data_IF_669230375467
#
_entry.id   IF_669230375467
#
_cell.length_a   1.000
_cell.length_b   1.000
_cell.length_c   1.000
_cell.angle_alpha   90.00
_cell.angle_beta   90.00
_cell.angle_gamma   90.00
#
_symmetry.space_group_name_H-M   'P 1'
#
loop_
_entity.id
_entity.type
_entity.pdbx_description
1 polymer ?
#
# COMPACT_ATOMS: atom_id res chain seq x y z
N UNK A 1 17.93 -0.04 30.49
CA UNK A 1 16.32 -0.54 29.86
C UNK A 1 16.66 -1.11 28.72
N UNK A 2 15.81 -2.12 28.33
CA UNK A 2 15.88 -3.34 27.34
C UNK A 2 15.66 -2.50 26.05
N UNK A 3 16.71 -2.28 25.65
CA UNK A 3 16.60 -1.62 23.88
C UNK A 3 15.34 -2.12 22.84
N UNK A 4 14.87 -1.43 22.34
CA UNK A 4 14.11 -1.78 21.46
C UNK A 4 14.78 -1.95 19.97
N UNK A 5 14.31 -3.38 19.43
CA UNK A 5 14.71 -3.86 18.51
C UNK A 5 14.47 -3.35 16.90
N UNK A 6 15.36 -2.91 15.76
CA UNK A 6 14.84 -2.15 14.78
C UNK A 6 13.94 -3.00 13.90
N UNK A 7 12.66 -2.78 13.30
CA UNK A 7 11.74 -3.59 12.87
C UNK A 7 11.99 -3.69 11.34
N UNK A 8 12.93 -3.76 10.89
CA UNK A 8 13.99 -3.65 9.79
C UNK A 8 12.61 -5.25 8.62
N UNK A 9 12.06 -5.03 7.78
CA UNK A 9 11.08 -6.04 7.23
C UNK A 9 10.17 -6.05 7.92
N UNK A 10 9.71 -5.96 8.84
CA UNK A 10 8.62 -6.21 9.60
C UNK A 10 7.36 -5.71 9.27
N UNK A 11 6.71 -6.14 8.79
CA UNK A 11 5.17 -5.61 8.26
C UNK A 11 3.67 -6.07 9.22
N UNK A 12 4.14 -6.82 10.92
CA UNK A 12 2.80 -6.99 11.16
C UNK A 12 2.96 -6.21 12.66
N UNK A 13 2.25 -5.29 13.12
CA UNK A 13 2.13 -4.38 13.75
C UNK A 13 2.19 -5.06 15.02
N UNK A 14 0.75 -6.17 15.19
CA UNK A 14 0.99 -6.59 16.48
C UNK A 14 2.79 -7.22 17.23
N UNK A 15 3.37 -7.83 15.82
CA UNK A 15 4.73 -8.39 16.43
C UNK A 15 5.68 -7.31 16.95
N UNK A 16 5.66 -6.08 16.23
CA UNK A 16 6.35 -5.11 16.24
C UNK A 16 6.35 -4.65 17.85
N UNK A 17 4.87 -4.02 18.36
CA UNK A 17 4.46 -3.98 20.09
C UNK A 17 4.96 -4.88 21.00
N UNK A 18 4.31 -6.26 20.42
CA UNK A 18 4.52 -7.14 21.57
C UNK A 18 5.97 -7.83 21.63
N UNK A 19 6.78 -7.50 21.00
CA UNK A 19 8.63 -7.92 20.52
C UNK A 19 9.16 -6.66 21.23
N UNK A 20 8.09 -5.67 21.85
CA UNK A 20 9.57 -4.46 22.05
C UNK A 20 10.18 -4.08 20.94
N UNK A 21 9.92 -4.02 19.61
CA UNK A 21 10.41 -3.28 18.51
C UNK A 21 10.33 -2.07 18.08
N UNK A 22 11.06 -0.82 17.61
CA UNK A 22 11.32 0.37 17.34
C UNK A 22 9.81 0.73 16.55
N UNK A 23 8.64 1.77 17.28
CA UNK A 23 7.23 1.91 16.14
C UNK A 23 8.01 3.19 16.17
N UNK A 24 7.32 3.75 14.77
CA UNK A 24 7.10 5.86 15.03
C UNK A 24 5.57 5.34 14.84
N UNK A 25 5.08 6.70 16.10
CA UNK A 25 3.71 6.73 16.20
C UNK A 25 2.84 7.11 14.62
N UNK A 26 2.61 6.66 13.84
CA UNK A 26 1.54 7.60 12.88
C UNK A 26 0.39 7.17 13.11
N UNK A 27 -0.39 6.76 14.50
CA UNK A 27 -1.65 6.40 14.62
C UNK A 27 -2.81 7.73 14.49
N UNK A 28 -1.82 8.98 14.57
CA UNK A 28 -2.48 10.24 14.60
C UNK A 28 -3.58 10.21 13.23
N UNK A 29 -3.01 9.53 12.13
CA UNK A 29 -3.72 9.79 11.27
C UNK A 29 -5.17 8.72 10.76
N UNK A 30 -5.14 7.82 11.77
CA UNK A 30 -6.53 7.44 11.68
C UNK A 30 -7.79 8.16 11.40
N UNK A 31 -7.42 8.93 12.36
CA UNK A 31 -8.42 10.36 12.22
C UNK A 31 -8.92 11.09 11.17
N UNK A 32 -7.47 11.52 10.54
CA UNK A 32 -7.63 12.51 9.19
C UNK A 32 -8.20 11.23 8.31
N UNK A 33 -8.15 9.91 8.05
CA UNK A 33 -8.12 8.77 7.54
C UNK A 33 -9.80 8.91 7.76
N UNK A 34 -10.26 8.69 8.84
CA UNK A 34 -11.78 8.85 8.54
C UNK A 34 -12.74 9.98 8.16
N UNK A 35 -12.15 11.17 8.27
CA UNK A 35 -12.49 12.54 7.59
C UNK A 35 -12.38 12.33 6.11
N UNK A 36 -11.84 11.54 5.18
CA UNK A 36 -11.64 10.83 3.78
C UNK A 36 -12.95 10.36 3.59
N UNK A 37 -13.21 10.01 2.10
CA UNK A 37 -14.33 9.35 1.59
C UNK A 37 -13.90 7.82 2.08
N UNK A 38 -15.12 6.78 2.12
CA UNK A 38 -14.93 5.55 2.78
C UNK A 38 -14.29 4.30 1.58
N UNK A 39 -14.09 5.05 0.38
CA UNK A 39 -13.31 4.09 -0.53
C UNK A 39 -11.87 5.12 -1.00
N UNK A 40 -10.83 4.07 -0.75
CA UNK A 40 -9.59 5.20 -0.30
C UNK A 40 -8.39 4.20 -1.87
N UNK A 41 -8.55 5.29 -2.45
CA UNK A 41 -6.92 4.60 -3.38
C UNK A 41 -5.73 4.94 -2.83
N UNK A 42 -4.88 4.45 -2.49
CA UNK A 42 -3.38 4.70 -1.98
C UNK A 42 -2.55 4.96 -2.72
N UNK A 43 -1.38 5.25 -3.65
CA UNK A 43 -0.75 4.73 -4.71
C UNK A 43 0.64 6.02 -3.48
N UNK A 44 1.62 4.96 -3.33
CA UNK A 44 3.10 4.94 -2.78
C UNK A 44 4.33 4.54 -3.13
N UNK A 45 5.21 4.89 -3.26
CA UNK A 45 6.34 4.33 -3.59
C UNK A 45 6.86 3.10 -2.93
N UNK A 46 7.47 2.10 -3.72
CA UNK A 46 7.45 0.88 -2.58
C UNK A 46 8.42 1.04 -1.20
N UNK A 47 8.15 0.03 -0.54
CA UNK A 47 8.92 0.33 0.81
C UNK A 47 8.83 1.50 1.64
N UNK A 48 7.39 2.45 1.71
CA UNK A 48 7.15 2.91 2.51
C UNK A 48 6.32 2.92 3.62
N UNK A 49 5.95 1.44 3.58
CA UNK A 49 4.99 1.31 4.96
C UNK A 49 3.80 0.66 4.73
N UNK A 50 3.36 0.92 3.59
CA UNK A 50 1.46 0.59 3.05
C UNK A 50 1.24 -0.56 3.94
N UNK A 51 1.95 -1.82 3.38
CA UNK A 51 1.71 -3.10 4.34
C UNK A 51 1.57 -2.96 5.52
N UNK A 52 2.39 -2.38 6.17
CA UNK A 52 2.06 -2.35 7.48
C UNK A 52 0.85 -1.29 8.14
N UNK A 53 0.81 -0.31 7.76
CA UNK A 53 -0.47 0.79 7.88
C UNK A 53 -2.10 -0.35 7.42
N UNK A 54 -2.08 -1.09 6.69
CA UNK A 54 -3.17 -1.79 6.11
C UNK A 54 -3.07 -3.18 7.58
N UNK A 55 -2.06 -3.73 7.92
CA UNK A 55 -1.85 -4.67 8.91
C UNK A 55 -2.63 -3.84 10.08
N UNK A 56 -1.96 -2.74 10.57
CA UNK A 56 -2.43 -2.00 11.72
C UNK A 56 -3.61 -1.64 11.82
N UNK A 57 -4.65 -1.22 10.31
CA UNK A 57 -5.69 -0.85 10.47
C UNK A 57 -6.67 -2.20 11.03
N UNK A 58 -6.71 -3.06 10.02
CA UNK A 58 -6.57 -4.92 10.99
C UNK A 58 -6.43 -4.81 12.29
N UNK A 59 -5.66 -4.08 12.67
CA UNK A 59 -5.41 -4.44 14.35
C UNK A 59 -6.40 -3.55 15.14
N UNK A 60 -6.53 -2.13 14.56
CA UNK A 60 -7.63 -1.34 15.04
C UNK A 60 -9.19 -1.11 14.92
N UNK A 61 -9.13 -2.17 13.94
CA UNK A 61 -10.46 -1.82 13.71
C UNK A 61 -11.64 -3.02 13.68
N UNK A 62 -10.67 -4.03 13.71
CA UNK A 62 -11.30 -5.84 13.81
C UNK A 62 -12.32 -5.86 15.65
N UNK A 63 -13.45 -6.13 15.07
CA UNK A 63 -14.52 -6.55 16.64
C UNK A 63 -13.88 -7.69 16.94
N UNK A 64 -13.10 -8.86 16.90
CA UNK A 64 -12.29 -9.81 17.82
C UNK A 64 -11.33 -9.13 18.16
N UNK A 65 -10.68 -8.17 18.02
CA UNK A 65 -9.61 -7.47 18.66
C UNK A 65 -9.81 -6.84 20.21
N UNK A 66 -10.54 -6.60 20.31
CA UNK A 66 -11.29 -5.43 21.44
C UNK A 66 -10.40 -5.63 22.64
N UNK A 67 -10.09 -6.98 22.70
CA UNK A 67 -9.36 -7.39 24.04
C UNK A 67 -7.91 -7.41 24.33
N UNK A 68 -7.48 -6.67 23.06
CA UNK A 68 -6.38 -6.54 22.50
C UNK A 68 -5.82 -5.04 22.46
N UNK A 69 -6.89 -4.03 22.66
CA UNK A 69 -6.59 -2.54 22.17
C UNK A 69 -5.76 -2.29 23.04
N UNK A 70 -5.70 -2.32 24.12
CA UNK A 70 -4.83 -1.64 25.53
C UNK A 70 -3.42 -2.16 25.44
N UNK A 71 -3.17 -3.61 24.68
CA UNK A 71 -1.66 -3.91 24.80
C UNK A 71 -1.27 -3.60 23.48
N UNK A 72 -2.19 -3.39 22.24
CA UNK A 72 -1.40 -2.82 21.12
C UNK A 72 -1.42 -1.10 21.22
N UNK A 73 -2.02 -0.81 21.44
CA UNK A 73 -2.20 0.80 21.32
C UNK A 73 -2.50 1.99 22.32
N UNK A 74 -2.16 1.20 24.23
CA UNK A 74 -2.16 2.24 24.82
C UNK A 74 -1.32 3.83 24.80
N UNK A 75 0.50 2.98 24.54
CA UNK A 75 1.52 3.86 24.19
C UNK A 75 1.63 4.95 22.67
N UNK A 76 0.37 4.98 22.27
CA UNK A 76 -0.32 5.49 20.90
C UNK A 76 -0.91 6.61 20.63
N UNK A 77 -0.99 7.64 19.52
CA UNK A 77 -2.22 8.75 20.04
C UNK A 77 -3.21 8.09 19.60
N UNK A 78 -3.66 6.95 19.30
CA UNK A 78 -4.79 6.45 18.94
C UNK A 78 -5.39 5.85 20.14
N UNK A 79 -4.46 5.07 21.16
CA UNK A 79 -5.04 4.78 22.48
C UNK A 79 -5.24 5.53 23.36
N UNK A 80 -4.51 6.68 23.44
CA UNK A 80 -5.26 7.91 23.99
C UNK A 80 -6.21 8.66 23.67
N UNK A 81 -6.68 8.66 22.05
CA UNK A 81 -7.73 9.20 21.41
C UNK A 81 -8.37 8.60 20.54
N UNK A 82 -9.45 7.61 20.72
CA UNK A 82 -9.98 6.04 20.11
C UNK A 82 -11.09 6.76 19.01
N UNK A 83 -10.97 6.95 18.16
CA UNK A 83 -12.58 6.98 17.44
C UNK A 83 -13.27 6.25 17.40
N UNK A 84 -14.53 6.93 17.08
CA UNK A 84 -16.15 6.05 17.63
C UNK A 84 -16.16 4.62 16.54
N UNK A 85 -14.90 4.12 15.80
CA UNK A 85 -14.81 3.29 14.94
C UNK A 85 -14.21 1.79 15.55
N UNK A 86 -13.67 2.56 16.34
CA UNK A 86 -12.68 1.52 17.21
C UNK A 86 -13.05 0.22 17.02
N UNK A 87 -12.26 -0.77 16.95
CA UNK A 87 -13.05 -2.39 16.55
C UNK A 87 -14.53 -2.53 16.32
N UNK A 88 -14.85 -1.97 15.50
CA UNK A 88 -16.68 -1.97 14.99
C UNK A 88 -16.68 -2.69 14.03
N UNK A 89 -15.50 -3.60 12.92
CA UNK A 89 -15.75 -4.14 11.67
C UNK A 89 -15.44 -5.33 11.85
N UNK A 90 -15.69 -6.07 10.70
CA UNK A 90 -15.39 -6.97 10.56
C UNK A 90 -14.70 -6.65 9.40
N UNK A 91 -13.13 -7.63 9.43
CA UNK A 91 -12.23 -6.77 8.45
C UNK A 91 -11.95 -7.98 7.16
N UNK A 92 -11.70 -7.64 6.36
CA UNK A 92 -11.45 -8.29 4.78
C UNK A 92 -10.10 -8.01 4.73
N UNK A 93 -9.29 -9.02 4.26
CA UNK A 93 -7.74 -8.25 3.92
C UNK A 93 -7.32 -9.28 2.39
N UNK A 94 -7.00 -8.38 1.10
CA UNK A 94 -6.35 -9.37 0.27
C UNK A 94 -5.32 -8.55 0.25
N UNK A 95 -4.36 -9.75 0.08
CA UNK A 95 -2.75 -8.82 -0.77
C UNK A 95 -2.51 -9.74 -2.24
N UNK A 96 -2.95 -8.80 -2.84
CA UNK A 96 -2.29 -9.54 -4.22
C UNK A 96 -1.15 -9.82 -4.68
N UNK A 97 0.27 -9.71 -3.70
CA UNK A 97 1.13 -10.15 -4.11
C UNK A 97 1.00 -11.54 -3.99
N UNK A 98 0.53 -11.96 -2.60
CA UNK A 98 0.43 -13.70 -2.86
C UNK A 98 -0.06 -14.52 -4.00
N UNK A 99 -0.71 -13.62 -5.25
CA UNK A 99 -1.09 -14.19 -6.57
C UNK A 99 0.02 -14.22 -7.41
N UNK A 100 -0.07 -15.93 -7.63
CA UNK A 100 1.19 -15.99 -9.18
C UNK A 100 0.63 -15.28 -10.23
N UNK A 101 1.96 -14.37 -10.82
CA UNK A 101 1.66 -13.19 -11.38
C UNK A 101 1.51 -14.08 -13.48
N UNK A 102 1.75 -15.39 -13.31
CA UNK A 102 1.54 -16.24 -14.26
C UNK A 102 0.56 -16.36 -15.14
N UNK A 103 0.33 -15.69 -16.62
CA UNK A 103 -0.40 -15.20 -17.18
C UNK A 103 -1.99 -16.31 -17.56
N UNK A 104 -1.26 -17.43 -17.62
CA UNK A 104 -2.13 -18.73 -17.87
C UNK A 104 -2.51 -19.54 -16.89
N UNK A 105 -2.21 -18.77 -15.50
CA UNK A 105 -2.92 -19.66 -14.03
C UNK A 105 -3.21 -18.11 -13.56
N UNK A 106 -3.41 -16.94 -13.69
CA UNK A 106 -3.26 -16.13 -12.88
C UNK A 106 -4.81 -15.77 -12.38
N UNK A 107 -5.66 -16.10 -13.65
CA UNK A 107 -7.06 -16.24 -13.29
C UNK A 107 -7.64 -17.32 -12.07
N UNK A 108 -7.04 -18.30 -12.03
CA UNK A 108 -7.42 -19.88 -11.14
C UNK A 108 -6.40 -19.31 -10.45
N UNK A 109 -5.28 -18.47 -10.28
CA UNK A 109 -4.78 -18.76 -8.58
C UNK A 109 -5.53 -17.33 -7.88
N UNK A 110 -5.79 -16.53 -8.44
CA UNK A 110 -6.70 -14.95 -8.40
C UNK A 110 -7.93 -16.21 -7.42
N UNK A 111 -8.95 -16.32 -7.88
CA UNK A 111 -10.18 -17.08 -7.85
C UNK A 111 -9.53 -18.02 -6.29
N UNK A 112 -9.09 -19.07 -6.37
CA UNK A 112 -8.07 -20.26 -5.40
C UNK A 112 -7.74 -18.69 -3.96
N UNK A 113 -7.05 -18.23 -4.50
CA UNK A 113 -7.07 -16.96 -3.68
C UNK A 113 -8.05 -16.43 -2.62
N UNK A 114 -8.64 -15.36 -3.19
CA UNK A 114 -9.60 -14.73 -2.81
C UNK A 114 -10.25 -16.09 -1.99
N UNK A 115 -10.99 -17.57 -2.87
CA UNK A 115 -11.76 -18.48 -1.94
C UNK A 115 -11.09 -18.71 -0.21
N UNK A 116 -9.67 -18.74 -0.20
CA UNK A 116 -9.26 -19.32 0.97
C UNK A 116 -9.35 -18.32 1.51
N UNK A 117 -9.04 -17.02 1.35
CA UNK A 117 -9.51 -15.64 2.12
C UNK A 117 -10.95 -16.03 3.21
N UNK A 118 -11.75 -16.13 1.83
CA UNK A 118 -13.08 -16.19 2.30
C UNK A 118 -13.49 -16.99 3.42
N UNK A 119 -12.74 -18.28 3.13
CA UNK A 119 -12.80 -19.43 4.08
C UNK A 119 -12.17 -18.76 5.33
N UNK A 120 -10.89 -18.27 5.51
CA UNK A 120 -10.38 -17.90 6.89
C UNK A 120 -11.31 -16.45 7.52
N UNK A 121 -12.14 -15.95 6.38
CA UNK A 121 -12.54 -14.74 7.01
C UNK A 121 -13.98 -15.35 7.78
N UNK A 122 -15.04 -16.31 7.17
CA UNK A 122 -15.84 -17.14 8.00
C UNK A 122 -15.69 -18.01 9.42
N UNK A 123 -14.25 -18.02 9.16
CA UNK A 123 -13.95 -18.94 10.22
C UNK A 123 -13.46 -17.92 11.55
N UNK A 124 -13.08 -16.74 10.89
CA UNK A 124 -12.74 -15.95 12.16
C UNK A 124 -13.80 -15.25 12.66
N UNK A 125 -15.36 -15.22 11.94
CA UNK A 125 -16.15 -14.46 12.37
C UNK A 125 -17.73 -15.42 12.58
N UNK A 126 -17.36 -16.82 13.60
CA UNK A 126 -18.26 -17.88 12.81
C UNK A 126 -19.02 -17.24 13.57
N UNK A 127 -19.49 -16.60 14.74
CA UNK A 127 -20.36 -16.98 15.38
C UNK A 127 -21.03 -15.52 14.94
N UNK A 128 -20.89 -14.91 13.98
CA UNK A 128 -21.13 -13.61 13.37
C UNK A 128 -21.88 -14.20 12.01
N UNK A 129 -21.94 -15.73 11.27
CA UNK A 129 -22.86 -16.11 10.60
C UNK A 129 -23.48 -17.47 11.13
N UNK A 130 -24.60 -17.59 10.51
CA UNK A 130 -25.33 -18.93 10.89
C UNK A 130 -24.45 -19.71 9.60
N UNK A 131 -24.56 -21.48 10.57
CA UNK A 131 -23.76 -22.65 10.31
C UNK A 131 -24.06 -22.76 8.52
N UNK A 132 -25.77 -22.33 8.67
CA UNK A 132 -25.97 -23.09 7.23
C UNK A 132 -25.92 -22.46 6.23
N UNK A 133 -25.74 -21.09 6.60
CA UNK A 133 -25.40 -20.02 5.63
C UNK A 133 -23.88 -19.93 5.33
N UNK A 134 -23.30 -20.54 6.06
CA UNK A 134 -21.82 -20.89 6.17
C UNK A 134 -21.24 -21.77 4.67
N UNK A 135 -22.56 -22.93 5.27
CA UNK A 135 -22.54 -24.40 4.33
C UNK A 135 -22.58 -23.77 2.96
N UNK A 136 -23.20 -23.15 2.84
CA UNK A 136 -23.98 -22.79 1.22
C UNK A 136 -23.09 -21.72 0.76
N UNK A 137 -22.40 -20.94 1.65
CA UNK A 137 -21.42 -20.28 1.07
C UNK A 137 -20.26 -20.98 0.17
N UNK A 138 -19.82 -21.85 0.97
CA UNK A 138 -18.50 -22.86 0.23
C UNK A 138 -19.24 -23.52 -0.75
N UNK A 139 -20.73 -24.01 -1.06
CA UNK A 139 -20.76 -25.25 -2.01
C UNK A 139 -20.34 -24.42 -3.20
N UNK A 140 -20.69 -22.84 -3.20
CA UNK A 140 -20.77 -22.09 -4.32
C UNK A 140 -19.27 -22.41 -5.19
N UNK A 141 -19.10 -22.94 -6.54
CA UNK A 141 -17.92 -22.84 -7.32
C UNK A 141 -17.25 -21.38 -7.67
N UNK A 142 -18.19 -20.27 -8.06
CA UNK A 142 -17.04 -19.15 -8.04
C UNK A 142 -17.21 -17.80 -7.33
N UNK A 143 -15.94 -17.45 -7.28
CA UNK A 143 -16.01 -16.83 -6.19
C UNK A 143 -16.67 -15.23 -5.57
N UNK A 144 -16.78 -15.10 -7.39
CA UNK A 144 -17.82 -13.50 -7.21
C UNK A 144 -19.41 -13.98 -6.68
N UNK A 145 -19.79 -15.05 -6.93
CA UNK A 145 -21.00 -15.43 -6.29
C UNK A 145 -20.70 -15.47 -5.10
N UNK A 146 -19.93 -16.07 -4.20
CA UNK A 146 -19.74 -16.11 -2.65
C UNK A 146 -19.29 -15.07 -1.92
N UNK A 147 -18.67 -13.74 -2.84
CA UNK A 147 -18.29 -12.90 -2.33
C UNK A 147 -19.75 -11.78 -2.39
N UNK A 148 -20.65 -11.83 -3.52
CA UNK A 148 -22.02 -11.19 -3.21
C UNK A 148 -22.81 -12.09 -2.54
N UNK A 149 -22.98 -13.47 -1.90
CA UNK A 149 -24.00 -13.51 -1.37
C UNK A 149 -23.56 -13.12 0.04
N UNK A 150 -22.15 -13.25 0.42
CA UNK A 150 -21.54 -12.87 1.53
C UNK A 150 -21.74 -11.52 1.71
N UNK A 151 -21.77 -10.21 1.19
CA UNK A 151 -22.08 -9.00 1.31
C UNK A 151 -23.44 -8.72 1.31
N UNK A 152 -24.36 -9.67 0.82
CA UNK A 152 -25.43 -9.92 0.32
C UNK A 152 -26.19 -10.43 2.03
N UNK A 153 -25.90 -10.92 2.88
CA UNK A 153 -26.06 -11.58 3.79
C UNK A 153 -25.22 -10.48 5.07
N UNK A 154 -24.23 -9.91 5.14
CA UNK A 154 -23.44 -8.49 5.84
C UNK A 154 -24.69 -7.21 6.12
N UNK A 155 -25.25 -7.11 4.72
CA UNK A 155 -26.03 -5.95 4.61
C UNK A 155 -27.75 -6.45 5.39
N UNK A 156 -28.46 -7.40 4.78
CA UNK A 156 -29.23 -8.05 6.24
C UNK A 156 -28.91 -8.03 7.23
N UNK A 157 -28.01 -8.54 7.77
CA UNK A 157 -27.37 -9.12 9.33
C UNK A 157 -27.03 -7.34 10.18
N UNK A 158 -27.13 -6.42 9.21
CA UNK A 158 -26.37 -4.98 9.19
C UNK A 158 -24.28 -5.53 10.05
N UNK A 159 -23.82 -6.03 9.54
CA UNK A 159 -22.74 -6.52 10.10
C UNK A 159 -22.20 -5.86 8.29
N UNK A 160 -20.91 -5.01 9.36
CA UNK A 160 -19.92 -4.03 9.00
C UNK A 160 -18.61 -4.42 8.41
N UNK A 161 -18.38 -4.62 6.97
CA UNK A 161 -17.08 -4.95 6.41
C UNK A 161 -16.40 -3.96 6.43
N UNK A 162 -15.21 -3.53 6.50
CA UNK A 162 -13.76 -3.19 5.94
C UNK A 162 -13.22 -3.78 5.41
N UNK A 163 -13.21 -3.48 4.03
CA UNK A 163 -11.98 -4.28 2.80
C UNK A 163 -10.76 -3.58 3.02
N UNK A 164 -10.02 -4.51 2.39
CA UNK A 164 -8.70 -4.11 2.30
C UNK A 164 -7.92 -4.59 1.72
N UNK A 165 -7.22 -3.90 0.28
CA UNK A 165 -6.66 -4.84 -0.49
C UNK A 165 -5.13 -4.22 -0.92
N UNK A 166 -3.81 -4.65 -0.29
CA UNK A 166 -2.71 -4.54 -0.43
C UNK A 166 -2.09 -5.00 -1.89
N UNK A 167 -0.76 -4.35 -2.44
CA UNK A 167 -0.78 -4.50 -3.98
C UNK A 167 -1.65 -4.83 -4.81
N UNK A 168 -2.80 -4.21 -5.38
CA UNK A 168 -3.63 -4.27 -6.23
C UNK A 168 -3.23 -4.59 -7.39
N UNK A 169 -2.07 -3.91 -7.82
CA UNK A 169 -1.70 -3.77 -9.07
C UNK A 169 -0.41 -4.37 -9.23
N UNK A 170 -0.24 -5.85 -8.08
CA UNK A 170 1.60 -6.19 -8.26
C UNK A 170 1.63 -7.23 -9.56
N UNK A 171 0.79 -8.52 -9.60
CA UNK A 171 0.24 -9.22 -10.90
C UNK A 171 0.52 -8.57 -12.11
N UNK A 172 -0.67 -7.51 -12.21
CA UNK A 172 -1.05 -6.48 -13.64
C UNK A 172 0.47 -5.68 -13.99
N UNK A 173 1.18 -5.29 -13.09
CA UNK A 173 2.59 -4.71 -13.77
C UNK A 173 3.38 -5.72 -14.19
N UNK A 174 3.46 -6.91 -13.45
CA UNK A 174 4.19 -7.93 -13.60
C UNK A 174 3.87 -8.88 -14.98
N UNK A 175 2.53 -8.48 -15.21
CA UNK A 175 2.26 -9.01 -16.23
C UNK A 175 2.13 -8.36 -17.23
N UNK A 176 2.32 -7.13 -17.88
CA UNK A 176 2.48 -5.72 -18.41
C UNK A 176 3.80 -5.90 -18.89
N UNK A 177 4.67 -6.26 -18.16
CA UNK A 177 6.20 -6.13 -17.80
C UNK A 177 6.65 -7.70 -18.68
N UNK A 178 6.26 -8.85 -18.30
CA UNK A 178 6.82 -9.87 -18.95
C UNK A 178 5.51 -10.48 -19.91
N UNK A 179 4.65 -10.21 -20.05
CA UNK A 179 3.87 -10.71 -21.30
C UNK A 179 3.36 -9.73 -22.11
N UNK A 180 3.50 -8.78 -21.82
CA UNK A 180 3.51 -7.65 -22.72
C UNK A 180 1.69 -7.24 -22.67
N UNK A 181 1.27 -5.79 -23.77
CA UNK A 181 -0.01 -5.24 -23.56
C UNK A 181 -1.06 -5.98 -23.64
N UNK A 182 -0.93 -6.63 -24.83
CA UNK A 182 -2.55 -7.21 -25.11
C UNK A 182 -2.53 -8.01 -23.45
N UNK A 183 -1.51 -9.11 -23.28
CA UNK A 183 -2.28 -9.68 -22.44
C UNK A 183 -2.21 -9.30 -20.88
N UNK A 184 -2.12 -7.95 -20.89
CA UNK A 184 -2.03 -7.33 -19.42
C UNK A 184 -3.89 -6.87 -20.34
N UNK A 185 -4.11 -6.63 -21.20
CA UNK A 185 -5.40 -5.56 -21.67
C UNK A 185 -6.75 -6.87 -21.26
N UNK A 186 -6.17 -8.31 -21.54
CA UNK A 186 -7.06 -9.47 -21.93
C UNK A 186 -7.92 -9.30 -20.07
N UNK A 187 -7.21 -9.26 -19.55
CA UNK A 187 -7.03 -9.31 -17.46
C UNK A 187 -8.09 -8.18 -17.43
N UNK A 188 -7.54 -6.65 -17.41
CA UNK A 188 -7.55 -5.56 -17.24
C UNK A 188 -9.09 -4.76 -18.08
N UNK A 189 -9.45 -5.07 -18.93
CA UNK A 189 -10.21 -4.33 -20.05
C UNK A 189 -11.57 -5.35 -20.54
N UNK A 190 -12.93 -5.00 -21.13
CA UNK A 190 -14.01 -5.55 -21.36
C UNK A 190 -14.75 -6.40 -20.79
N UNK A 191 -13.90 -7.96 -20.89
CA UNK A 191 -15.06 -9.27 -19.80
C UNK A 191 -13.68 -9.75 -19.14
N UNK A 192 -13.21 -8.40 -19.36
CA UNK A 192 -11.42 -9.23 -17.98
C UNK A 192 -11.98 -9.62 -17.00
N UNK A 193 -11.51 -10.87 -16.14
CA UNK A 193 -12.39 -11.52 -14.81
C UNK A 193 -11.78 -10.23 -13.64
N UNK A 194 -10.57 -9.44 -14.08
CA UNK A 194 -9.87 -8.41 -12.82
C UNK A 194 -10.84 -7.27 -12.87
N UNK A 195 -11.26 -7.10 -14.17
CA UNK A 195 -12.29 -5.92 -14.32
C UNK A 195 -13.64 -6.48 -13.40
N UNK A 196 -13.98 -7.08 -14.13
CA UNK A 196 -14.65 -8.06 -13.41
C UNK A 196 -15.47 -8.24 -11.60
N UNK A 197 -14.09 -8.49 -11.12
CA UNK A 197 -13.62 -8.70 -9.95
C UNK A 197 -14.26 -6.84 -9.10
N UNK A 198 -13.31 -5.92 -9.59
CA UNK A 198 -13.81 -4.34 -9.31
C UNK A 198 -15.39 -4.20 -9.75
N UNK A 199 -15.46 -4.02 -10.28
CA UNK A 199 -17.10 -3.62 -10.61
C UNK A 199 -18.42 -4.46 -9.69
N UNK A 200 -17.62 -5.78 -9.41
CA UNK A 200 -18.67 -6.51 -8.51
C UNK A 200 -18.78 -5.62 -7.07
N UNK A 201 -17.46 -5.45 -6.87
CA UNK A 201 -17.44 -4.16 -5.57
C UNK A 201 -18.33 -3.40 -5.10
N UNK A 202 -17.70 -2.68 -6.90
CA UNK A 202 -18.94 -1.13 -6.45
C UNK A 202 -20.57 -1.16 -6.72
N UNK A 203 -20.74 -2.63 -7.16
CA UNK A 203 -22.28 -2.85 -7.19
C UNK A 203 -22.26 -3.29 -5.66
N UNK A 204 -21.52 -4.15 -4.77
CA UNK A 204 -21.57 -4.27 -3.01
C UNK A 204 -21.81 -2.96 -2.33
N UNK A 205 -21.04 -1.89 -2.85
CA UNK A 205 -20.68 -0.27 -1.81
C UNK A 205 -21.93 0.28 -2.15
N UNK A 206 -23.00 -0.18 -3.54
CA UNK A 206 -24.07 0.95 -3.76
C UNK A 206 -25.20 0.55 -3.20
N UNK A 207 -25.33 -0.21 -1.99
CA UNK A 207 -26.46 -1.17 -2.17
C UNK A 207 -27.06 -0.91 -0.75
N UNK A 208 -28.22 -0.41 -0.31
CA UNK A 208 -29.00 -0.07 0.91
C UNK A 208 -28.36 -0.71 1.89
N UNK A 209 -28.14 -0.16 2.91
CA UNK A 209 -27.41 -0.81 3.86
C UNK A 209 -26.01 -1.60 3.77
N UNK A 210 -25.45 -1.31 2.78
CA UNK A 210 -24.03 -2.24 2.38
C UNK A 210 -23.47 -2.74 3.41
N UNK A 211 -22.87 -4.28 3.04
CA UNK A 211 -22.20 -4.69 4.01
C UNK A 211 -20.83 -3.79 3.83
N UNK A 212 -20.28 -3.68 2.85
CA UNK A 212 -19.01 -3.41 2.04
C UNK A 212 -19.23 -1.89 2.66
N UNK A 213 -18.69 -1.41 3.74
CA UNK A 213 -18.94 0.23 4.19
C UNK A 213 -17.74 0.82 4.05
N UNK A 214 -16.61 0.10 3.77
CA UNK A 214 -15.30 0.99 3.85
C UNK A 214 -14.09 -0.15 2.95
N UNK A 215 -13.51 0.68 2.11
CA UNK A 215 -12.46 -0.19 1.27
C UNK A 215 -11.04 0.87 1.33
N UNK A 216 -10.06 0.42 1.84
CA UNK A 216 -8.66 1.12 1.66
C UNK A 216 -7.43 0.06 0.67
N UNK A 217 -7.17 0.67 -0.83
CA UNK A 217 -7.04 0.03 -1.50
C UNK A 217 -5.15 0.40 -1.62
N UNK A 218 -4.27 -0.49 -1.42
CA UNK A 218 -2.51 0.13 -1.83
C UNK A 218 -2.08 -0.36 -3.17
N UNK A 219 -1.20 0.70 -3.80
CA UNK A 219 -0.70 -0.47 -4.88
C UNK A 219 0.75 0.88 -4.94
N UNK A 220 1.43 0.86 -6.18
CA UNK A 220 2.83 1.89 -6.65
C UNK A 220 2.16 2.06 -7.84
N UNK A 221 1.45 2.09 -8.80
CA UNK A 221 1.08 2.61 -10.50
C UNK A 221 -0.43 2.81 -10.11
N UNK A 222 -0.98 3.77 -10.68
CA UNK A 222 -2.06 4.17 -11.02
C UNK A 222 -2.66 3.68 -12.65
N UNK A 223 -1.76 3.09 -13.25
CA UNK A 223 -2.23 2.47 -14.85
C UNK A 223 -3.28 1.31 -14.27
N UNK A 224 -3.25 0.40 -13.16
CA UNK A 224 -3.75 -0.80 -13.69
C UNK A 224 -5.27 -0.24 -12.90
N UNK A 225 -5.15 0.92 -12.20
CA UNK A 225 -6.35 1.85 -11.85
C UNK A 225 -7.02 1.93 -12.54
N UNK A 226 -6.65 3.06 -13.46
CA UNK A 226 -7.54 3.65 -14.19
C UNK A 226 -8.51 2.28 -14.94
N UNK A 227 -7.99 1.18 -16.08
CA UNK A 227 -8.33 0.09 -16.70
C UNK A 227 -8.85 -0.80 -15.86
N UNK A 228 -8.83 -1.05 -14.59
CA UNK A 228 -9.59 -1.74 -13.65
C UNK A 228 -10.67 -0.66 -13.23
N UNK A 229 -10.80 -0.29 -12.83
CA UNK A 229 -11.64 1.07 -12.36
C UNK A 229 -12.18 2.00 -12.87
N UNK A 230 -12.41 1.71 -14.47
CA UNK A 230 -13.32 2.34 -15.57
C UNK A 230 -14.38 2.16 -14.80
N UNK A 231 -15.10 1.15 -14.84
CA UNK A 231 -16.15 0.63 -14.07
C UNK A 231 -16.55 1.01 -12.46
N UNK A 232 -15.22 1.00 -11.47
CA UNK A 232 -15.15 1.17 -9.94
C UNK A 232 -14.51 3.06 -9.84
N UNK A 233 -15.54 3.66 -10.56
CA UNK A 233 -15.07 5.19 -10.28
C UNK A 233 -15.89 5.77 -8.93
N UNK A 234 -15.91 5.31 -7.85
CA UNK A 234 -15.98 5.44 -6.42
C UNK A 234 -14.88 5.79 -5.63
N UNK A 235 -13.56 4.99 -5.45
CA UNK A 235 -12.43 4.89 -5.53
C UNK A 235 -12.01 6.83 -5.54
N UNK A 236 -11.68 7.10 -4.55
CA UNK A 236 -10.62 8.43 -4.10
C UNK A 236 -9.50 7.98 -4.11
N UNK A 237 -8.62 8.66 -5.30
CA UNK A 237 -7.43 8.66 -5.44
C UNK A 237 -6.74 9.72 -3.96
N UNK A 238 -6.51 9.65 -2.97
CA UNK A 238 -5.95 10.32 -1.78
C UNK A 238 -4.76 10.73 -2.12
N UNK A 239 -3.62 10.13 -2.82
CA UNK A 239 -2.08 9.99 -2.87
C UNK A 239 -1.77 11.25 -2.60
N UNK A 240 -2.19 12.52 -3.16
CA UNK A 240 -1.67 13.79 -3.33
C UNK A 240 -2.38 14.86 -2.31
N UNK A 241 -3.16 14.27 -1.50
CA UNK A 241 -3.94 14.93 -0.16
C UNK A 241 -2.91 15.18 0.70
N UNK A 242 -2.70 16.27 0.99
CA UNK A 242 -1.69 17.03 1.85
C UNK A 242 -2.30 16.76 3.31
N UNK A 243 -3.09 16.48 3.77
CA UNK A 243 -3.34 15.93 5.28
C UNK A 243 -2.88 14.59 5.37
N UNK A 244 -2.53 13.70 4.61
CA UNK A 244 -2.43 12.71 5.28
C UNK A 244 -0.52 12.19 4.28
N UNK A 245 0.14 13.31 4.06
CA UNK A 245 1.02 13.83 3.35
C UNK A 245 2.27 12.66 4.27
N UNK A 246 2.47 12.74 5.47
CA UNK A 246 3.18 12.27 6.17
C UNK A 246 2.86 11.24 7.11
N UNK A 247 2.29 10.46 6.94
CA UNK A 247 1.41 9.24 7.45
C UNK A 247 2.12 7.93 7.45
N UNK A 248 2.97 7.95 6.02
CA UNK A 248 3.85 6.93 5.53
C UNK A 248 4.89 7.48 5.16
N UNK A 249 6.73 6.68 5.85
CA UNK A 249 7.60 7.48 5.49
C UNK A 249 7.89 8.27 6.66
N UNK A 250 9.48 8.52 6.55
CA UNK A 250 9.89 9.71 8.24
C UNK A 250 9.91 10.60 7.66
N UNK A 251 9.24 11.84 8.42
CA UNK A 251 9.91 13.13 8.43
C UNK A 251 11.57 13.02 9.00
N UNK A 252 11.88 14.76 8.91
CA UNK A 252 13.14 14.08 9.51
C UNK A 252 13.26 14.31 10.84
N UNK A 253 12.24 15.11 11.70
CA UNK A 253 12.06 14.90 13.19
C UNK A 253 12.25 13.39 13.42
N UNK A 254 11.79 12.30 13.03
CA UNK A 254 11.17 11.38 13.18
C UNK A 254 12.48 10.55 12.69
N UNK A 255 13.38 10.53 12.04
CA UNK A 255 14.66 10.20 11.52
C UNK A 255 15.58 10.35 12.42
N UNK A 256 15.71 12.16 13.11
CA UNK A 256 16.86 12.35 14.17
C UNK A 256 16.34 11.11 15.49
N UNK A 257 15.10 11.30 15.62
CA UNK A 257 14.72 10.51 17.12
C UNK A 257 15.25 8.89 16.80
N UNK A 258 14.98 8.66 15.72
CA UNK A 258 15.42 6.86 15.22
C UNK A 258 16.95 7.17 15.86
N UNK A 259 17.73 7.75 14.99
CA UNK A 259 19.02 7.53 15.31
C UNK A 259 19.56 8.23 16.50
N UNK A 260 19.09 9.39 16.87
CA UNK A 260 19.18 9.45 18.60
C UNK A 260 18.52 8.52 19.26
N UNK A 261 17.73 7.28 19.33
CA UNK A 261 17.30 6.45 20.05
C UNK A 261 19.08 5.79 20.40
N UNK A 262 18.91 4.96 19.21
CA UNK A 262 20.09 4.00 19.21
C UNK A 262 21.64 4.71 19.68
N UNK A 263 21.73 5.80 19.42
CA UNK A 263 23.28 6.30 19.54
C UNK A 263 22.77 6.34 21.25
N UNK A 264 22.30 7.14 21.86
CA UNK A 264 21.76 7.25 23.19
C UNK A 264 22.28 6.07 24.10
N UNK A 265 21.53 5.09 23.27
CA UNK A 265 21.47 3.63 24.04
C UNK A 265 22.58 2.88 23.32
N UNK A 266 23.79 3.46 22.78
CA UNK A 266 25.17 2.75 22.65
C UNK A 266 25.32 2.00 21.40
N UNK A 267 23.97 1.73 20.65
CA UNK A 267 24.20 1.05 19.61
C UNK A 267 24.60 1.40 18.16
N UNK A 268 24.15 2.59 17.97
CA UNK A 268 24.82 3.39 17.20
C UNK A 268 25.91 4.64 17.19
N UNK A 269 27.00 4.23 16.80
CA UNK A 269 28.35 4.82 17.29
C UNK A 269 28.61 6.18 16.23
N UNK A 270 27.91 6.42 15.01
CA UNK A 270 27.85 6.98 14.24
C UNK A 270 27.87 8.74 14.62
N UNK A 271 28.28 9.73 13.89
CA UNK A 271 28.04 10.69 14.72
C UNK A 271 26.42 10.97 13.96
N UNK A 272 25.64 11.75 15.23
CA UNK A 272 24.15 11.93 14.07
C UNK A 272 23.67 12.99 13.24
N UNK A 273 24.77 14.28 13.20
CA UNK A 273 24.58 14.98 12.03
C UNK A 273 25.50 14.26 10.72
N UNK A 274 26.43 13.65 11.15
CA UNK A 274 27.14 12.78 9.71
C UNK A 274 26.11 11.68 9.10
N UNK A 275 25.41 10.69 10.17
CA UNK A 275 24.45 10.31 9.70
C UNK A 275 22.91 10.97 9.28
N UNK A 276 22.63 12.10 9.51
CA UNK A 276 21.12 12.79 8.87
C UNK A 276 22.10 13.45 7.51
N UNK A 277 22.76 13.53 7.42
CA UNK A 277 23.66 14.31 5.89
C UNK A 277 23.68 13.18 4.79
N UNK A 278 23.91 11.73 5.49
CA UNK A 278 23.97 10.71 4.51
C UNK A 278 22.13 10.57 4.06
N UNK A 279 21.72 10.25 4.97
CA UNK A 279 20.11 10.22 5.33
C UNK A 279 19.44 11.32 4.15
N UNK A 280 19.97 12.40 4.27
CA UNK A 280 19.40 13.68 3.57
C UNK A 280 19.68 13.60 2.02
N UNK A 281 20.71 13.02 1.75
CA UNK A 281 21.73 12.82 0.46
C UNK A 281 20.59 11.84 0.25
N UNK A 282 20.66 10.35 0.19
CA UNK A 282 20.04 9.51 -0.15
C UNK A 282 19.08 8.73 -0.55
N UNK A 283 18.30 9.30 0.71
CA UNK A 283 16.81 9.00 1.04
C UNK A 283 15.49 10.12 1.30
N UNK A 284 15.78 11.75 1.44
CA UNK A 284 15.04 12.39 1.65
C UNK A 284 14.46 13.16 0.43
N UNK A 285 13.91 12.75 -0.26
CA UNK A 285 13.62 12.66 -1.97
C UNK A 285 11.96 12.70 -2.28
N UNK A 286 10.87 12.98 -0.99
CA UNK A 286 9.52 12.90 -1.37
C UNK A 286 8.92 13.84 -0.64
N UNK A 287 8.28 14.39 -1.87
CA UNK A 287 6.97 15.40 -1.39
C UNK A 287 5.84 14.73 -2.27
N UNK A 288 4.92 14.21 -1.40
CA UNK A 288 3.72 13.35 -2.32
C UNK A 288 2.55 14.47 -2.40
N UNK A 289 2.48 15.76 -1.73
CA UNK A 289 1.58 16.76 -1.90
C UNK A 289 2.21 18.38 -2.13
N UNK A 290 2.12 18.74 -3.64
CA UNK A 290 2.16 19.80 -3.72
C UNK A 290 2.69 21.07 -2.82
N UNK A 291 1.30 21.20 -1.67
CA UNK A 291 1.22 22.01 -0.69
C UNK A 291 1.82 21.28 1.10
N UNK A 292 2.52 20.15 0.39
CA UNK A 292 3.32 19.79 1.64
C UNK A 292 4.65 20.11 1.99
N UNK A 293 4.29 20.65 3.66
CA UNK A 293 5.63 21.21 3.82
C UNK A 293 6.75 20.67 4.52
N UNK A 294 6.65 19.55 4.59
CA UNK A 294 7.85 18.34 4.90
C UNK A 294 8.25 17.73 3.99
N UNK A 295 9.35 17.41 3.33
CA UNK A 295 10.22 16.01 2.84
C UNK A 295 10.01 14.76 3.72
N UNK A 296 10.08 13.87 2.97
CA UNK A 296 9.80 12.52 4.01
C UNK A 296 10.62 11.12 3.29
N UNK A 297 11.88 10.56 4.17
CA UNK A 297 12.56 9.93 4.02
C UNK A 297 12.11 8.27 3.75
N UNK A 298 12.31 7.90 3.26
CA UNK A 298 11.90 6.12 2.58
C UNK A 298 12.24 5.79 4.17
N UNK A 299 10.82 5.08 4.69
CA UNK A 299 10.69 4.53 6.24
C UNK A 299 11.87 3.13 5.98
N UNK A 300 11.83 2.18 4.79
CA UNK A 300 12.65 1.07 4.97
C UNK A 300 14.21 1.36 4.72
N UNK A 301 14.43 2.19 3.67
CA UNK A 301 15.83 2.74 3.77
C UNK A 301 16.61 3.47 5.06
N UNK A 302 15.54 4.20 6.14
CA UNK A 302 16.06 4.55 7.30
C UNK A 302 16.29 3.38 7.69
N UNK A 303 15.87 2.51 8.32
CA UNK A 303 15.64 1.67 9.08
C UNK A 303 16.79 0.59 8.25
N UNK A 304 17.05 0.44 7.16
CA UNK A 304 17.89 -0.08 6.85
C UNK A 304 19.51 0.11 7.12
N UNK A 305 19.69 1.51 7.11
CA UNK A 305 20.52 2.11 6.92
C UNK A 305 21.19 1.49 8.31
N UNK A 306 20.29 1.87 9.23
CA UNK A 306 20.28 2.19 11.04
C UNK A 306 20.83 0.63 11.58
N UNK A 307 20.12 -0.16 10.80
CA UNK A 307 20.41 -1.75 11.23
C UNK A 307 22.02 -2.09 10.69
N UNK A 308 22.13 -1.50 9.44
CA UNK A 308 23.75 -1.79 9.43
C UNK A 308 24.52 -1.24 10.16
N UNK A 309 24.52 0.09 10.19
CA UNK A 309 25.34 1.09 11.23
C UNK A 309 25.52 0.40 12.35
N UNK A 310 24.10 -0.22 12.89
CA UNK A 310 24.67 -1.31 14.57
C UNK A 310 25.55 -2.03 14.25
N UNK A 311 24.91 -3.21 13.00
CA UNK A 311 25.76 -4.10 13.34
C UNK A 311 27.10 -3.88 13.06
N UNK A 312 27.96 -3.10 12.02
CA UNK A 312 29.23 -3.08 11.66
C UNK A 312 29.97 -1.58 12.53
N UNK A 313 29.14 -1.03 13.08
CA UNK A 313 30.03 0.64 13.85
C UNK A 313 30.10 1.13 12.70
N UNK A 314 29.60 0.91 11.15
CA UNK A 314 30.88 1.45 10.26
C UNK A 314 29.19 2.11 9.43
N UNK A 315 29.74 3.28 8.42
CA UNK A 315 28.77 3.57 7.28
C UNK A 315 28.13 1.81 6.42
N UNK A 316 27.35 1.61 6.12
CA UNK A 316 26.51 0.40 5.17
C UNK A 316 27.54 0.54 4.11
N UNK A 317 28.21 -0.23 3.42
CA UNK A 317 29.24 -0.26 2.39
C UNK A 317 27.76 -0.16 1.40
N UNK A 318 26.82 -0.68 1.29
CA UNK A 318 25.77 -0.60 0.05
C UNK A 318 24.65 0.44 1.08
N UNK A 319 24.44 1.77 0.01
CA UNK A 319 23.73 2.77 0.64
C UNK A 319 21.95 2.37 0.29
N UNK A 320 21.81 2.07 -0.52
CA UNK A 320 20.44 1.10 -1.42
C UNK A 320 20.21 0.04 -1.10
N UNK A 321 19.23 -0.41 -0.09
CA UNK A 321 18.65 -1.83 -0.21
C UNK A 321 18.07 -2.28 -1.00
N UNK A 322 18.32 -3.43 -1.99
CA UNK A 322 18.60 -4.21 -2.92
C UNK A 322 16.92 -4.52 -3.00
N UNK A 323 16.21 -4.54 -1.75
CA UNK A 323 15.05 -4.52 -1.70
C UNK A 323 13.79 -2.96 -2.12
N UNK A 324 14.06 -2.13 -2.26
CA UNK A 324 14.19 -0.70 -2.95
C UNK A 324 14.35 -1.09 -4.32
N UNK A 325 14.96 -1.80 -4.77
CA UNK A 325 15.65 -1.24 -6.07
C UNK A 325 14.59 -1.97 -7.24
N UNK A 326 14.64 -0.82 -7.54
CA UNK A 326 13.61 -0.95 -8.93
C UNK A 326 13.79 -2.01 -9.92
N UNK A 327 12.96 -2.73 -10.19
CA UNK A 327 12.90 -3.63 -11.12
C UNK A 327 13.20 -2.86 -12.82
N UNK A 328 14.88 -2.92 -13.27
CA UNK A 328 15.06 -2.03 -14.01
C UNK A 328 14.16 -2.69 -15.67
N UNK A 329 13.92 -3.85 -15.86
CA UNK A 329 13.64 -4.20 -17.02
C UNK A 329 11.93 -3.78 -16.88
N UNK A 330 10.96 -3.55 -15.87
CA UNK A 330 9.99 -2.67 -15.97
C UNK A 330 10.16 -1.09 -16.04
N UNK A 331 11.26 -0.54 -16.00
CA UNK A 331 11.58 0.82 -16.20
C UNK A 331 11.87 0.53 -18.10
N UNK A 332 13.14 -0.13 -18.37
CA UNK A 332 12.75 -0.13 -19.96
C UNK A 332 12.02 -0.94 -21.01
N UNK A 333 10.75 -1.32 -20.09
CA UNK A 333 9.57 -1.96 -20.84
C UNK A 333 9.11 -0.27 -21.38
N UNK A 334 9.07 0.51 -19.98
CA UNK A 334 8.20 2.10 -20.09
C UNK A 334 8.82 2.92 -21.22
N UNK A 335 10.10 2.60 -21.52
CA UNK A 335 11.37 3.40 -22.24
C UNK A 335 11.32 2.88 -24.29
N UNK A 336 10.37 1.40 -24.35
CA UNK A 336 10.34 0.69 -25.30
C UNK A 336 8.95 0.20 -26.10
N UNK A 337 8.90 0.72 -26.99
CA UNK A 337 7.77 0.10 -28.01
C UNK A 337 8.46 -0.72 -28.74
N UNK A 338 7.86 -2.45 -29.74
CA UNK A 338 8.55 -2.85 -29.96
C UNK A 338 9.92 -2.70 -30.74
N UNK A 339 11.04 -3.01 -29.25
CA UNK A 339 12.09 -3.19 -28.95
C UNK A 339 12.81 -1.67 -29.51
N UNK A 340 12.36 -1.08 -30.22
CA UNK A 340 12.77 0.61 -29.93
C UNK A 340 12.59 1.59 -29.05
N UNK A 341 13.33 2.66 -28.90
CA UNK A 341 12.79 3.70 -27.74
C UNK A 341 12.58 4.08 -28.51
N UNK A 342 10.95 4.75 -27.16
CA UNK A 342 9.83 5.31 -27.71
C UNK A 342 10.20 7.23 -27.21
N UNK A 343 9.16 7.94 -27.39
CA UNK A 343 9.24 9.46 -26.67
C UNK A 343 10.01 9.62 -25.18
N UNK A 344 9.49 8.30 -24.65
CA UNK A 344 9.81 8.37 -23.32
C UNK A 344 11.23 8.53 -22.90
N UNK A 345 11.91 7.63 -23.73
CA UNK A 345 13.80 7.95 -23.71
C UNK A 345 14.21 9.12 -23.67
N UNK A 346 13.74 10.06 -24.98
CA UNK A 346 14.52 11.38 -24.80
C UNK A 346 14.02 12.13 -23.40
N UNK A 347 12.66 12.03 -23.14
CA UNK A 347 12.29 12.59 -21.58
C UNK A 347 13.10 12.30 -20.76
N UNK A 348 13.70 10.93 -20.22
CA UNK A 348 13.93 10.53 -18.97
C UNK A 348 15.80 10.93 -19.93
N UNK A 349 16.12 11.08 -20.88
CA UNK A 349 17.31 11.75 -20.93
C UNK A 349 17.15 12.93 -20.49
N UNK A 350 16.71 13.92 -20.85
CA UNK A 350 16.25 15.18 -20.64
C UNK A 350 16.49 15.76 -18.90
N UNK A 351 15.35 14.75 -18.30
CA UNK A 351 15.67 14.88 -17.00
C UNK A 351 16.24 14.40 -16.41
N UNK A 352 17.34 13.47 -16.60
CA UNK A 352 18.81 13.41 -16.36
C UNK A 352 19.47 14.36 -16.40
N UNK A 353 19.58 15.20 -17.55
CA UNK A 353 20.25 16.29 -18.19
C UNK A 353 19.84 17.20 -17.27
N UNK A 354 19.11 17.92 -17.00
CA UNK A 354 18.62 18.86 -16.53
C UNK A 354 18.47 18.78 -14.75
N UNK A 355 18.06 17.47 -14.66
CA UNK A 355 17.65 17.45 -12.66
C UNK A 355 16.52 17.81 -12.73
N UNK A 356 15.56 18.32 -13.39
CA UNK A 356 14.16 18.52 -13.00
C UNK A 356 13.06 18.52 -14.45
N UNK A 357 12.03 18.72 -14.40
CA UNK A 357 10.70 18.58 -15.37
C UNK A 357 9.69 19.43 -14.85
N UNK A 358 9.29 20.36 -15.35
CA UNK A 358 8.07 20.98 -15.58
C UNK A 358 6.56 19.68 -15.94
N UNK A 359 5.58 19.04 -14.97
CA UNK A 359 4.74 18.24 -15.66
C UNK A 359 3.35 18.43 -14.19
N UNK A 360 2.12 18.22 -14.66
CA UNK A 360 0.70 17.98 -14.02
C UNK A 360 1.36 16.66 -13.47
N UNK A 361 0.66 16.47 -12.28
CA UNK A 361 0.69 14.96 -11.84
C UNK A 361 -0.95 14.51 -11.93
N UNK A 362 -1.00 13.91 -12.75
CA UNK A 362 -2.28 13.08 -13.09
C UNK A 362 -2.49 11.70 -12.40
N UNK A 363 -3.66 11.95 -11.87
CA UNK A 363 -4.01 10.66 -10.71
C UNK A 363 -4.45 9.26 -11.55
N UNK A 364 -4.91 9.32 -12.48
CA UNK A 364 -5.14 7.99 -12.90
C UNK A 364 -4.88 8.08 -14.19
N UNK A 365 -4.65 7.00 -16.06
CA UNK A 365 -4.54 6.89 -16.74
C UNK A 365 -4.54 5.10 -16.98
N UNK A 366 -4.80 5.20 -18.66
CA UNK A 366 -4.77 4.08 -18.70
C UNK A 366 -3.82 3.10 -19.78
N UNK A 367 -3.31 2.29 -19.37
CA UNK A 367 -1.48 1.76 -20.18
C UNK A 367 -2.06 2.34 -21.82
N UNK A 368 -3.29 2.57 -22.74
CA UNK A 368 -2.84 2.83 -24.02
C UNK A 368 -2.49 4.31 -23.72
N UNK A 369 -2.89 5.32 -23.07
CA UNK A 369 -2.15 6.45 -22.87
C UNK A 369 -0.70 6.66 -22.06
N UNK A 370 -0.23 5.77 -21.85
CA UNK A 370 1.16 5.33 -21.30
C UNK A 370 2.60 6.67 -22.15
N UNK A 371 2.40 6.28 -22.93
CA UNK A 371 3.09 7.07 -24.12
C UNK A 371 2.96 8.72 -24.24
N UNK A 372 1.98 9.23 -23.14
CA UNK A 372 1.68 10.75 -23.30
C UNK A 372 2.64 11.07 -22.04
N UNK A 373 3.22 12.31 -22.25
CA UNK A 373 4.47 13.03 -21.77
C UNK A 373 4.08 13.40 -20.11
N UNK A 374 2.68 13.62 -19.75
CA UNK A 374 2.40 13.68 -18.48
C UNK A 374 1.89 12.49 -17.73
N UNK A 375 1.27 11.68 -18.26
CA UNK A 375 1.22 9.92 -18.05
C UNK A 375 2.46 9.44 -17.33
N UNK A 376 3.57 9.41 -18.69
CA UNK A 376 4.74 9.39 -17.98
C UNK A 376 5.56 9.81 -17.09
N UNK A 377 5.80 11.08 -16.58
CA UNK A 377 6.28 11.60 -15.98
C UNK A 377 5.57 11.19 -14.70
N UNK A 378 3.91 11.36 -14.19
CA UNK A 378 3.51 10.74 -13.12
C UNK A 378 3.78 9.52 -12.80
N UNK A 379 3.63 8.49 -13.64
CA UNK A 379 4.27 7.08 -13.50
C UNK A 379 5.42 7.44 -12.61
N UNK A 380 6.67 8.01 -13.09
CA UNK A 380 7.91 7.98 -12.73
C UNK A 380 8.10 8.79 -10.98
N UNK A 381 6.66 9.74 -10.96
CA UNK A 381 6.23 10.18 -9.87
C UNK A 381 5.94 8.94 -9.00
N UNK A 382 4.81 8.47 -9.35
CA UNK A 382 4.24 7.42 -8.48
C UNK A 382 5.50 6.20 -7.94
N UNK A 383 6.72 5.98 -8.66
CA UNK A 383 7.34 5.02 -8.32
C UNK A 383 8.63 5.41 -7.19
N UNK A 384 8.33 6.88 -7.27
CA UNK A 384 9.21 7.43 -6.20
C UNK A 384 10.23 7.71 -7.52
N UNK A 385 10.97 7.37 -8.07
CA UNK A 385 11.77 7.95 -9.41
C UNK A 385 11.35 9.50 -9.22
N UNK A 386 11.06 10.11 -8.91
CA UNK A 386 10.65 11.73 -9.24
C UNK A 386 10.03 12.15 -8.02
N UNK A 387 10.35 13.72 -7.73
CA UNK A 387 9.29 14.34 -6.48
C UNK A 387 8.63 15.53 -6.37
N UNK A 388 8.45 16.23 -6.00
CA UNK A 388 7.71 17.73 -5.73
C UNK A 388 8.85 18.66 -5.28
N UNK A 389 9.54 19.62 -6.32
CA UNK A 389 10.26 20.54 -6.33
C UNK A 389 9.34 21.49 -5.16
N UNK A 390 9.50 22.55 -4.16
CA UNK A 390 9.30 23.04 -3.78
C UNK A 390 9.21 24.84 -4.52
#
# INVERSE_FOLDING_TARGET
MNIKKIPYGDSDYGKIIKSNMYYVDKTKYIHELEALPNYIFLIRPRRFGKSLWINLLQYYYDSNRKDQFDVLFKDTFIGQNPTPNKNKYLTLAFNFAMVDPNFDRVQEEFQSYIDSILNDFLMRYQDSFEKSFISKLQSYQRVNKKLQELFLYCARHQLKVYLFIDEYDNFTNTILTTSGKFKYLELTQGEGSFRYFFNLLKGLTSMPDSGLVKLFITGVSPVTMDDVTSGFNIGTNVSLNKNINEFMGFTESETLEILRYYHDAGQLTLDLDFCMDIMKKWYNNYRFARKAQNVLFNSDMVLYFVQQAMQDTTIPENLIDQNVRIDYKKLRYLITVDKQLNGNFSRLKDIIEKQEIISGIVKSFPVEELNEQENFISLLYYFGLLTIQG
#
